data_IF_094759033210
#
_entry.id   IF_094759033210
#
_cell.length_a   1.000
_cell.length_b   1.000
_cell.length_c   1.000
_cell.angle_alpha   90.00
_cell.angle_beta   90.00
_cell.angle_gamma   90.00
#
_symmetry.space_group_name_H-M   'P 1'
#
loop_
_entity.id
_entity.type
_entity.pdbx_description
1 polymer ?
#
# COMPACT_ATOMS: atom_id res chain seq x y z
N UNK A 1 -42.54 -14.40 57.37
CA UNK A 1 -41.61 -15.03 56.48
C UNK A 1 -41.19 -13.78 55.47
N UNK A 2 -39.41 -13.31 55.59
CA UNK A 2 -39.37 -12.59 55.07
C UNK A 2 -38.50 -12.69 53.57
N UNK A 3 -39.09 -12.22 52.63
CA UNK A 3 -38.19 -12.40 51.49
C UNK A 3 -37.16 -11.34 51.26
N UNK A 4 -35.95 -11.60 51.49
CA UNK A 4 -34.66 -10.87 50.99
C UNK A 4 -34.63 -11.12 49.84
N UNK A 5 -34.62 -9.58 49.18
CA UNK A 5 -34.40 -9.35 47.75
C UNK A 5 -32.59 -9.09 47.34
N UNK A 6 -32.07 -10.11 47.09
CA UNK A 6 -30.70 -9.33 46.38
C UNK A 6 -30.61 -8.79 44.74
N UNK A 7 -30.21 -7.68 45.42
CA UNK A 7 -29.41 -6.42 44.31
C UNK A 7 -28.16 -6.80 43.81
N UNK A 8 -28.25 -7.76 43.04
CA UNK A 8 -27.28 -8.45 42.12
C UNK A 8 -27.69 -8.86 40.70
N UNK A 9 -28.34 -8.14 40.07
CA UNK A 9 -28.53 -7.94 38.73
C UNK A 9 -28.81 -6.66 37.79
N UNK A 10 -27.66 -6.44 37.46
CA UNK A 10 -27.28 -4.94 36.88
C UNK A 10 -26.43 -4.53 36.78
N UNK A 11 -25.88 -5.89 36.36
CA UNK A 11 -24.06 -5.63 35.53
C UNK A 11 -23.68 -7.19 34.25
N UNK A 12 -24.74 -7.14 33.46
CA UNK A 12 -24.63 -7.24 31.96
C UNK A 12 -25.12 -6.81 31.15
N UNK A 13 -24.54 -5.47 31.01
CA UNK A 13 -24.34 -4.57 29.78
C UNK A 13 -22.85 -4.96 29.24
N UNK A 14 -22.03 -5.84 29.26
CA UNK A 14 -21.27 -5.94 28.26
C UNK A 14 -21.50 -6.05 26.84
N UNK A 15 -21.89 -4.72 26.29
CA UNK A 15 -21.96 -5.14 24.40
C UNK A 15 -20.90 -5.48 24.15
N UNK A 16 -21.19 -7.51 23.77
CA UNK A 16 -20.49 -7.37 22.42
C UNK A 16 -20.38 -6.83 21.78
N UNK A 17 -19.39 -6.03 21.24
CA UNK A 17 -18.73 -5.60 19.60
C UNK A 17 -18.40 -6.50 19.01
N UNK A 18 -19.24 -7.29 18.76
CA UNK A 18 -18.87 -8.33 17.36
C UNK A 18 -18.34 -7.43 16.05
N UNK A 19 -16.87 -7.70 16.76
CA UNK A 19 -16.02 -7.04 15.62
C UNK A 19 -16.62 -7.98 14.37
N UNK A 20 -17.19 -7.38 13.29
CA UNK A 20 -17.99 -7.64 11.91
C UNK A 20 -16.27 -7.92 11.26
N UNK A 21 -15.50 -8.80 11.13
CA UNK A 21 -15.02 -9.07 10.27
C UNK A 21 -15.65 -8.83 9.10
N UNK A 22 -15.11 -8.14 8.59
CA UNK A 22 -15.41 -7.89 7.06
C UNK A 22 -14.63 -9.08 6.09
N UNK A 23 -15.96 -9.52 5.46
CA UNK A 23 -15.27 -10.88 4.90
C UNK A 23 -14.80 -9.63 3.70
N UNK A 24 -13.54 -9.90 3.19
CA UNK A 24 -13.02 -9.48 2.15
C UNK A 24 -12.52 -9.97 0.88
N UNK A 25 -13.81 -9.61 0.38
CA UNK A 25 -14.71 -10.69 -0.99
C UNK A 25 -13.06 -10.57 -1.88
N UNK A 26 -13.30 -12.14 -2.12
CA UNK A 26 -12.48 -13.03 -3.22
C UNK A 26 -12.39 -11.91 -4.62
N UNK A 27 -10.73 -11.44 -4.76
CA UNK A 27 -10.39 -10.93 -5.93
C UNK A 27 -10.16 -11.92 -6.81
N UNK A 28 -11.15 -11.91 -8.57
CA UNK A 28 -10.50 -12.99 -9.42
C UNK A 28 -10.00 -12.12 -10.04
N UNK A 29 -8.73 -12.84 -11.16
CA UNK A 29 -8.23 -11.70 -12.13
C UNK A 29 -9.01 -10.97 -13.39
N UNK A 30 -10.14 -12.21 -13.46
CA UNK A 30 -10.45 -11.32 -14.93
C UNK A 30 -11.27 -10.25 -14.26
N UNK A 31 -11.84 -10.47 -13.09
CA UNK A 31 -13.02 -9.25 -12.17
C UNK A 31 -12.19 -7.91 -12.24
N UNK A 32 -11.33 -8.22 -11.57
CA UNK A 32 -9.57 -6.93 -11.71
C UNK A 32 -9.39 -6.21 -12.93
N UNK A 33 -8.69 -7.46 -13.82
CA UNK A 33 -8.86 -6.70 -15.56
C UNK A 33 -10.12 -6.13 -16.00
N UNK A 34 -11.14 -6.62 -16.09
CA UNK A 34 -12.41 -5.98 -16.52
C UNK A 34 -12.56 -4.84 -15.69
N UNK A 35 -12.36 -4.74 -14.41
CA UNK A 35 -12.95 -3.17 -13.85
C UNK A 35 -11.48 -2.13 -14.51
N UNK A 36 -10.17 -2.49 -14.69
CA UNK A 36 -9.27 -1.81 -14.73
C UNK A 36 -9.26 -0.80 -16.49
N UNK A 37 -9.84 -2.33 -16.94
CA UNK A 37 -10.09 -1.96 -18.84
C UNK A 37 -11.15 -1.32 -19.15
N UNK A 38 -11.67 -0.55 -17.92
CA UNK A 38 -12.99 0.42 -18.18
C UNK A 38 -12.43 1.41 -18.46
N UNK A 39 -11.26 2.27 -17.74
CA UNK A 39 -10.30 3.16 -17.77
C UNK A 39 -8.91 3.07 -18.51
N UNK A 40 -8.66 2.09 -19.07
CA UNK A 40 -7.22 1.77 -19.61
C UNK A 40 -7.43 1.00 -20.66
N UNK A 41 -6.75 1.65 -21.74
CA UNK A 41 -6.98 1.27 -23.15
C UNK A 41 -5.53 0.85 -23.90
N UNK A 42 -5.66 -0.25 -24.65
CA UNK A 42 -4.37 -0.51 -25.46
C UNK A 42 -3.28 -1.74 -24.34
N UNK A 43 -4.24 -1.70 -23.01
CA UNK A 43 -2.64 -2.28 -22.13
C UNK A 43 -3.11 -4.12 -22.02
N UNK A 44 -4.23 -4.66 -22.44
CA UNK A 44 -4.79 -5.40 -22.40
C UNK A 44 -3.87 -6.12 -21.70
N UNK A 45 -2.94 -6.98 -22.27
CA UNK A 45 -2.17 -8.27 -21.46
C UNK A 45 -1.53 -7.64 -20.56
N UNK A 46 -0.92 -6.42 -20.57
CA UNK A 46 -0.66 -6.14 -19.06
C UNK A 46 -1.34 -5.98 -17.88
N UNK A 47 -2.38 -5.53 -18.12
CA UNK A 47 -3.71 -5.49 -17.39
C UNK A 47 -4.08 -6.49 -16.74
N UNK A 48 -4.22 -8.06 -17.13
CA UNK A 48 -4.28 -9.10 -17.15
C UNK A 48 -3.18 -9.42 -16.18
N UNK A 49 -1.74 -9.59 -16.54
CA UNK A 49 -0.84 -9.60 -15.90
C UNK A 49 -1.03 -9.23 -14.38
N UNK A 50 -0.72 -7.70 -14.56
CA UNK A 50 -1.04 -7.34 -13.20
C UNK A 50 -2.38 -7.94 -12.31
N UNK A 51 -3.33 -8.07 -13.15
CA UNK A 51 -4.90 -8.62 -12.36
C UNK A 51 -4.02 -9.77 -11.46
N UNK A 52 -3.75 -10.56 -12.19
CA UNK A 52 -3.71 -12.14 -12.12
C UNK A 52 -2.54 -11.85 -10.64
N UNK A 53 -1.09 -11.30 -10.63
CA UNK A 53 -0.41 -11.25 -9.58
C UNK A 53 -1.02 -10.32 -8.51
N UNK A 54 -1.70 -9.19 -8.23
CA UNK A 54 -2.58 -8.96 -7.64
C UNK A 54 -3.65 -9.99 -6.54
N UNK A 55 -4.24 -10.61 -7.77
CA UNK A 55 -5.31 -11.08 -7.23
C UNK A 55 -4.93 -12.57 -6.44
N UNK A 56 -3.65 -13.22 -7.03
CA UNK A 56 -3.40 -14.06 -5.98
C UNK A 56 -2.71 -13.95 -5.30
N UNK A 57 -1.77 -12.66 -4.68
CA UNK A 57 -0.92 -12.09 -3.55
C UNK A 57 -2.77 -12.31 -2.86
N UNK A 58 -3.51 -11.14 -3.13
CA UNK A 58 -4.69 -11.13 -1.91
C UNK A 58 -5.43 -11.86 -1.55
N UNK A 59 -5.25 -13.09 -2.19
CA UNK A 59 -5.59 -14.49 -1.87
C UNK A 59 -4.72 -15.22 -0.58
N UNK A 60 -3.75 -14.83 -0.47
CA UNK A 60 -3.08 -15.63 -0.17
C UNK A 60 -3.06 -15.59 2.26
N UNK A 61 -2.52 -16.53 2.65
CA UNK A 61 -3.17 -16.43 3.77
C UNK A 61 -2.55 -15.51 4.70
N UNK A 62 -1.25 -15.56 3.89
CA UNK A 62 -0.05 -14.08 5.02
C UNK A 62 -0.39 -13.00 3.31
N UNK A 63 -1.00 -12.02 3.27
CA UNK A 63 -0.17 -11.18 1.99
C UNK A 63 1.00 -10.55 2.15
N UNK A 64 1.87 -10.99 1.16
CA UNK A 64 3.40 -10.07 0.99
C UNK A 64 3.05 -8.76 0.46
N UNK A 65 4.28 -7.48 0.35
CA UNK A 65 4.16 -7.08 -0.38
C UNK A 65 4.42 -6.90 -1.68
N UNK A 66 3.36 -6.08 -2.68
CA UNK A 66 3.29 -6.41 -3.78
C UNK A 66 4.11 -5.26 -4.68
N UNK A 67 4.56 -5.74 -5.50
CA UNK A 67 5.69 -5.23 -6.18
C UNK A 67 5.79 -5.61 -8.00
N UNK A 68 5.50 -4.48 -8.43
CA UNK A 68 5.14 -4.32 -9.96
C UNK A 68 5.81 -3.33 -10.56
N UNK A 69 6.64 -3.83 -11.93
CA UNK A 69 7.26 -3.01 -12.21
C UNK A 69 6.86 -2.88 -13.75
N UNK A 70 6.44 -1.89 -13.97
CA UNK A 70 6.23 -1.58 -15.98
C UNK A 70 7.26 -0.90 -16.07
N UNK A 71 7.58 -1.37 -17.18
CA UNK A 71 8.84 -1.10 -18.78
C UNK A 71 7.85 -0.25 -19.82
N UNK A 72 8.67 0.11 -20.62
CA UNK A 72 8.35 0.78 -21.59
C UNK A 72 8.46 2.45 -21.58
N UNK A 73 8.24 2.95 -23.28
CA UNK A 73 8.56 4.51 -23.15
C UNK A 73 7.11 4.89 -22.89
N UNK A 74 7.91 6.62 -22.49
CA UNK A 74 6.66 7.82 -21.88
C UNK A 74 5.51 7.64 -22.83
N UNK A 75 4.32 7.66 -22.03
CA UNK A 75 3.10 7.89 -22.58
C UNK A 75 2.38 6.49 -23.03
N UNK A 76 2.56 5.75 -22.60
CA UNK A 76 1.76 4.03 -22.85
C UNK A 76 0.85 4.05 -21.73
N UNK A 77 0.63 4.97 -21.03
CA UNK A 77 -0.37 4.83 -19.94
C UNK A 77 0.41 3.22 -18.34
N UNK A 78 1.77 3.82 -18.17
CA UNK A 78 2.35 2.87 -17.07
C UNK A 78 1.42 3.85 -15.97
N UNK A 79 1.47 5.03 -15.91
CA UNK A 79 1.03 5.34 -14.94
C UNK A 79 -0.59 5.67 -14.52
N UNK A 80 -1.09 5.74 -15.32
CA UNK A 80 -2.89 5.28 -15.18
C UNK A 80 -3.04 4.00 -14.96
N UNK A 81 -2.30 3.04 -14.90
CA UNK A 81 -2.34 1.48 -14.26
C UNK A 81 -2.62 1.81 -12.91
N UNK A 82 -1.66 2.32 -12.55
CA UNK A 82 -1.51 3.08 -10.79
C UNK A 82 -2.55 3.83 -10.43
N UNK A 83 -3.03 5.01 -10.80
CA UNK A 83 -4.01 5.58 -10.74
C UNK A 83 -5.50 4.92 -10.32
N UNK A 84 -5.64 4.00 -11.39
CA UNK A 84 -7.40 3.78 -11.81
C UNK A 84 -7.10 2.06 -10.44
N UNK A 85 -5.93 1.25 -9.54
CA UNK A 85 -5.69 0.50 -9.21
C UNK A 85 -6.50 0.71 -7.98
N UNK A 86 -6.07 1.31 -7.26
CA UNK A 86 -6.97 1.60 -6.00
C UNK A 86 -8.76 2.02 -5.83
N UNK A 87 -9.08 2.08 -6.66
CA UNK A 87 -10.61 2.61 -7.18
C UNK A 87 -11.43 0.85 -7.05
N UNK A 88 -10.41 0.20 -8.63
CA UNK A 88 -10.72 -0.76 -8.63
C UNK A 88 -10.69 -2.15 -7.50
N UNK A 89 -9.59 -1.78 -7.02
CA UNK A 89 -9.79 -2.51 -5.26
C UNK A 89 -10.94 -2.66 -4.81
N UNK A 90 -11.22 -1.10 -4.41
CA UNK A 90 -12.35 -0.93 -3.10
C UNK A 90 -13.80 -1.63 -3.86
N UNK A 91 -14.24 -1.23 -4.76
CA UNK A 91 -15.25 -1.32 -5.91
C UNK A 91 -15.01 -3.16 -5.39
N UNK A 92 -14.06 -3.90 -5.32
CA UNK A 92 -14.03 -5.30 -5.70
C UNK A 92 -14.19 -5.72 -3.99
N UNK A 93 -13.28 -5.54 -3.00
CA UNK A 93 -12.98 -5.91 -1.67
C UNK A 93 -13.70 -5.39 -0.53
N UNK A 94 -14.78 -4.06 -1.29
CA UNK A 94 -14.59 -3.48 -0.30
C UNK A 94 -14.03 -2.21 0.93
N UNK A 95 -12.50 -2.76 0.75
CA UNK A 95 -11.85 -2.15 1.31
C UNK A 95 -10.98 -0.63 0.75
N UNK A 96 -11.01 0.23 1.19
CA UNK A 96 -10.35 1.12 1.18
C UNK A 96 -9.12 1.43 0.74
N UNK A 97 -8.46 1.71 -0.67
CA UNK A 97 -6.90 1.56 -0.91
C UNK A 97 -6.44 3.09 -0.73
N UNK A 98 -5.42 3.52 0.17
CA UNK A 98 -4.78 5.11 -0.39
C UNK A 98 -4.03 5.39 -1.48
N UNK A 99 -3.60 6.00 -1.96
CA UNK A 99 -2.92 6.30 -3.54
C UNK A 99 -1.78 7.31 -2.68
N UNK A 100 -0.52 7.27 -3.20
CA UNK A 100 -0.07 7.95 -3.57
C UNK A 100 1.16 7.74 -4.50
N UNK A 101 1.48 8.96 -5.35
CA UNK A 101 2.31 9.08 -6.69
C UNK A 101 3.65 9.78 -6.35
N UNK A 102 4.59 9.14 -6.33
CA UNK A 102 5.83 9.65 -6.04
C UNK A 102 6.68 9.57 -7.07
N UNK A 103 6.79 10.69 -7.64
CA UNK A 103 8.14 11.35 -8.99
C UNK A 103 9.54 11.20 -8.38
N UNK A 104 10.33 10.22 -8.64
CA UNK A 104 11.70 9.95 -8.05
C UNK A 104 12.68 10.59 -8.29
N UNK A 105 12.48 11.76 -9.57
CA UNK A 105 13.32 12.67 -9.93
C UNK A 105 13.27 14.12 -8.94
N UNK A 106 11.79 14.09 -8.37
CA UNK A 106 12.12 14.91 -7.31
C UNK A 106 12.99 15.03 -6.09
N UNK A 107 13.49 13.68 -5.70
CA UNK A 107 14.45 13.48 -4.73
C UNK A 107 15.38 13.65 -4.70
N UNK A 108 16.30 14.64 -5.02
CA UNK A 108 17.15 15.13 -5.39
C UNK A 108 18.35 15.57 -3.85
N UNK A 109 19.11 14.98 -3.44
CA UNK A 109 20.27 15.26 -2.06
C UNK A 109 19.28 14.62 -0.76
N UNK A 110 20.40 14.91 0.20
CA UNK A 110 20.09 14.29 1.25
C UNK A 110 18.89 14.78 2.18
N UNK A 111 18.35 15.71 1.81
CA UNK A 111 17.40 16.13 2.98
C UNK A 111 15.66 15.13 2.01
N UNK A 112 15.84 15.15 0.65
CA UNK A 112 14.84 13.96 0.26
C UNK A 112 15.31 12.55 0.64
N UNK A 113 16.50 11.98 1.02
CA UNK A 113 15.78 10.57 2.14
C UNK A 113 15.50 11.01 3.06
N UNK A 114 15.84 11.91 3.68
CA UNK A 114 14.98 11.64 5.29
C UNK A 114 13.32 12.09 4.78
N UNK A 115 12.89 12.41 3.59
CA UNK A 115 11.57 12.61 3.72
C UNK A 115 11.01 10.75 3.11
N UNK A 116 11.85 9.92 2.97
CA UNK A 116 11.29 8.47 2.62
C UNK A 116 11.67 8.16 4.01
N UNK A 117 12.45 7.92 4.43
CA UNK A 117 13.19 6.88 5.72
C UNK A 117 13.03 7.84 6.67
N UNK A 118 12.53 8.90 6.80
CA UNK A 118 12.87 9.59 8.57
C UNK A 118 14.25 10.56 8.56
N UNK A 119 14.57 11.20 9.82
CA UNK A 119 15.94 11.78 10.22
C UNK A 119 16.18 10.99 11.44
N UNK A 120 17.12 10.58 11.78
CA UNK A 120 17.98 10.66 13.18
C UNK A 120 17.46 11.28 14.20
N UNK A 121 17.22 11.55 15.73
CA UNK A 121 17.08 12.13 16.76
C UNK A 121 17.89 13.67 16.36
N UNK A 122 17.96 14.29 16.61
CA UNK A 122 18.51 15.60 16.67
C UNK A 122 19.19 16.02 15.13
N UNK A 123 18.53 15.50 14.24
CA UNK A 123 18.78 16.39 12.79
C UNK A 123 17.48 16.95 12.75
N UNK A 124 17.31 17.61 11.80
CA UNK A 124 16.83 18.40 10.81
C UNK A 124 16.08 17.43 10.31
N UNK A 125 14.60 18.08 10.43
CA UNK A 125 12.94 17.28 9.84
C UNK A 125 13.54 15.61 10.86
N UNK A 126 13.23 15.25 12.15
CA UNK A 126 13.28 14.60 13.43
C UNK A 126 11.59 14.68 13.18
N UNK A 127 11.11 13.48 12.96
CA UNK A 127 9.35 13.34 13.50
C UNK A 127 8.65 14.09 12.10
N UNK A 128 9.27 14.59 11.23
CA UNK A 128 8.01 15.10 9.79
C UNK A 128 7.94 13.72 9.54
N UNK A 129 6.62 14.05 9.36
CA UNK A 129 6.20 12.65 8.51
C UNK A 129 6.83 12.43 6.96
N UNK A 130 6.93 10.96 6.85
CA UNK A 130 7.74 10.20 5.76
C UNK A 130 6.48 9.91 4.90
N UNK A 131 7.19 9.49 3.80
CA UNK A 131 6.22 8.82 2.46
C UNK A 131 5.14 7.51 2.64
N UNK A 132 5.82 7.10 3.29
CA UNK A 132 5.46 5.80 4.60
C UNK A 132 4.12 5.85 5.59
N UNK A 133 4.13 7.29 6.00
CA UNK A 133 3.19 7.45 7.14
C UNK A 133 1.49 7.53 7.12
N UNK A 134 1.22 6.85 6.26
CA UNK A 134 -0.39 7.05 5.38
C UNK A 134 -0.26 5.67 5.60
N UNK A 135 0.39 4.60 5.67
CA UNK A 135 0.20 2.97 5.92
C UNK A 135 0.23 2.61 7.58
N UNK A 136 0.58 3.60 8.52
CA UNK A 136 0.51 3.40 9.74
C UNK A 136 -1.37 3.50 10.24
N UNK A 137 -2.07 4.62 9.04
CA UNK A 137 -3.23 4.61 9.59
C UNK A 137 -4.34 3.97 8.76
N UNK A 138 -3.77 3.39 7.89
CA UNK A 138 -4.47 2.48 6.60
C UNK A 138 -3.39 1.58 6.13
N UNK A 139 -3.18 0.54 6.58
CA UNK A 139 -2.01 -0.35 5.92
C UNK A 139 -2.28 -1.08 4.15
N UNK A 140 -3.59 -0.48 3.50
CA UNK A 140 -4.10 -0.79 2.30
C UNK A 140 -3.71 0.64 1.52
N UNK A 141 -2.66 0.62 0.95
CA UNK A 141 -1.68 1.56 0.16
C UNK A 141 -1.63 1.12 -1.09
N UNK A 142 -1.95 1.66 -2.06
CA UNK A 142 -0.59 1.91 -3.77
C UNK A 142 -0.19 3.08 -3.53
N UNK A 143 1.18 2.77 -3.83
CA UNK A 143 2.19 4.04 -4.33
C UNK A 143 2.84 3.07 -5.14
N UNK A 144 2.63 4.39 -5.73
CA UNK A 144 3.32 4.82 -7.94
C UNK A 144 4.42 5.40 -7.87
N UNK A 145 5.34 4.60 -7.48
CA UNK A 145 6.89 5.13 -7.94
C UNK A 145 7.62 5.67 -9.46
N UNK A 146 7.35 6.71 -9.60
CA UNK A 146 7.52 7.21 -11.07
C UNK A 146 9.24 7.31 -11.11
N UNK A 147 9.55 6.92 -12.52
CA UNK A 147 10.42 6.84 -12.97
C UNK A 147 11.69 6.12 -11.90
N UNK A 148 11.71 5.23 -11.94
CA UNK A 148 12.78 4.75 -10.60
C UNK A 148 14.41 4.63 -11.00
N UNK A 149 14.44 4.71 -12.30
CA UNK A 149 16.11 4.65 -12.78
C UNK A 149 16.92 6.31 -12.85
N UNK A 150 15.77 7.40 -11.86
CA UNK A 150 16.30 9.02 -11.61
C UNK A 150 16.38 8.80 -10.10
N UNK A 151 15.79 7.67 -9.21
CA UNK A 151 16.38 7.54 -8.31
C UNK A 151 17.72 7.65 -7.33
N UNK A 152 18.36 8.75 -6.04
CA UNK A 152 19.56 8.45 -5.74
C UNK A 152 19.60 7.24 -5.40
N UNK A 153 20.81 6.86 -5.43
CA UNK A 153 21.33 5.16 -4.76
C UNK A 153 20.61 4.81 -3.54
N UNK A 154 20.65 6.05 -2.62
CA UNK A 154 20.07 5.87 -1.18
C UNK A 154 18.61 5.38 -1.07
N UNK A 155 17.76 6.30 -2.00
CA UNK A 155 16.72 5.98 -1.96
C UNK A 155 16.17 4.30 -2.69
N UNK A 156 16.90 4.12 -3.69
CA UNK A 156 16.88 3.10 -4.62
C UNK A 156 17.34 2.08 -3.81
N UNK A 157 18.38 1.50 -3.05
CA UNK A 157 19.16 0.80 -1.96
C UNK A 157 18.12 1.00 -1.00
N UNK A 158 17.32 1.73 0.04
CA UNK A 158 16.78 1.68 0.68
C UNK A 158 15.14 1.21 0.58
N UNK A 159 14.53 1.45 -0.74
CA UNK A 159 13.73 0.56 -1.32
C UNK A 159 13.82 -0.81 -1.28
N UNK A 160 14.69 -1.03 -1.88
CA UNK A 160 15.19 -2.50 -2.29
C UNK A 160 15.17 -3.24 -1.02
N UNK A 161 15.73 -2.76 0.07
CA UNK A 161 15.57 -3.48 1.29
C UNK A 161 14.24 -3.71 2.26
N UNK A 162 13.65 -2.27 1.95
CA UNK A 162 11.88 -2.74 2.55
C UNK A 162 11.05 -3.48 1.95
N UNK A 163 11.61 -3.98 0.17
CA UNK A 163 11.01 -4.74 -0.71
C UNK A 163 11.17 -6.56 -0.07
N UNK A 164 12.77 -6.28 0.16
CA UNK A 164 13.15 -7.53 0.41
C UNK A 164 12.47 -8.04 2.10
N UNK A 165 12.58 -7.23 3.29
CA UNK A 165 11.84 -7.74 4.07
C UNK A 165 10.45 -7.30 4.44
N UNK A 166 10.03 -6.62 3.79
CA UNK A 166 8.07 -6.50 3.60
C UNK A 166 7.62 -5.33 4.49
N UNK A 167 8.98 -4.63 5.38
CA UNK A 167 9.04 -3.72 6.66
C UNK A 167 9.63 -2.21 5.65
N UNK A 168 9.32 -1.58 6.53
CA UNK A 168 9.72 -0.29 6.50
C UNK A 168 10.55 0.26 8.47
N UNK A 169 11.94 0.53 8.08
CA UNK A 169 12.64 1.09 9.62
C UNK A 169 12.79 2.52 9.38
N UNK A 170 12.35 3.05 9.60
CA UNK A 170 12.73 4.69 10.05
C UNK A 170 13.71 4.94 10.97
N UNK A 171 14.17 5.75 10.37
CA UNK A 171 15.98 6.46 11.12
C UNK A 171 15.56 7.06 12.75
N UNK A 172 13.91 7.41 13.08
CA UNK A 172 13.66 8.04 13.64
C UNK A 172 13.28 7.20 15.24
N UNK A 173 13.79 5.77 15.05
CA UNK A 173 13.47 4.33 15.71
C UNK A 173 12.27 4.76 16.07
N UNK A 174 11.57 5.11 15.21
CA UNK A 174 9.41 4.83 15.71
C UNK A 174 9.45 3.52 15.35
N UNK A 175 8.23 2.72 15.22
CA UNK A 175 7.75 1.25 15.21
C UNK A 175 7.86 1.33 13.82
N UNK A 176 8.22 -0.15 13.79
CA UNK A 176 8.40 -0.47 12.41
C UNK A 176 7.06 -0.47 11.83
N UNK A 177 7.35 -0.01 10.17
CA UNK A 177 5.75 -0.03 8.83
C UNK A 177 5.80 -1.47 8.16
N UNK A 178 4.74 -2.12 8.60
CA UNK A 178 4.77 -3.32 7.93
C UNK A 178 4.11 -3.36 6.62
N UNK A 179 4.42 -3.51 5.23
CA UNK A 179 3.84 -3.45 4.03
C UNK A 179 3.32 -4.40 3.48
N UNK A 180 2.81 -5.81 4.31
CA UNK A 180 2.04 -6.64 3.71
C UNK A 180 0.89 -6.72 2.96
N UNK A 181 0.05 -5.24 3.29
CA UNK A 181 -1.03 -4.72 2.43
C UNK A 181 -0.64 -3.83 1.41
N UNK A 182 0.85 -3.63 1.16
CA UNK A 182 0.92 -2.44 0.07
C UNK A 182 1.15 -2.49 -1.05
N UNK A 183 0.87 -2.03 -2.34
CA UNK A 183 0.96 -2.44 -3.66
C UNK A 183 1.67 -1.24 -4.01
N UNK A 184 2.91 -1.89 -5.03
CA UNK A 184 3.73 -0.82 -5.36
C UNK A 184 3.79 -1.20 -6.64
N UNK A 185 4.03 0.21 -7.49
CA UNK A 185 4.08 -0.11 -9.23
C UNK A 185 4.94 0.74 -9.10
N UNK A 186 6.01 0.67 -9.97
CA UNK A 186 7.08 1.26 -10.27
C UNK A 186 6.84 1.23 -11.67
N UNK A 187 7.62 2.45 -12.26
CA UNK A 187 7.75 2.45 -13.40
C UNK A 187 8.74 3.20 -13.76
N UNK A 188 9.52 2.29 -15.09
CA UNK A 188 10.93 3.23 -15.78
C UNK A 188 10.48 2.93 -17.20
N UNK A 189 11.26 4.09 -17.71
CA UNK A 189 11.44 4.36 -18.97
C UNK A 189 12.27 3.82 -19.83
N UNK A 190 13.57 2.88 -19.14
CA UNK A 190 14.33 2.12 -19.80
C UNK A 190 13.74 1.42 -20.72
N UNK A 191 14.35 1.03 -21.56
CA UNK A 191 14.27 -0.07 -23.25
C UNK A 191 14.83 -1.59 -22.39
N UNK A 192 14.14 -2.22 -22.48
CA UNK A 192 14.09 -3.94 -22.06
C UNK A 192 14.70 -4.55 -23.38
#
# INVERSE_FOLDING_TARGET
TRSTVFAGDLMLGQGNQIEQKKQTKTVWPDELAAELMRDIYGQDEAIKKISELISANLRRKKPEVEIIVLFGPTGVGKTEVGKALPGALEKLTGQTYGFHQIALNEFIGEHSVNRFFGSPPSYVGYKDPTVFEPVRSNPYQVFLLDEIEKAVDRIYTGLMECFSSGVVRLADNSPVIDLSHVIFIITSNIPV
#
